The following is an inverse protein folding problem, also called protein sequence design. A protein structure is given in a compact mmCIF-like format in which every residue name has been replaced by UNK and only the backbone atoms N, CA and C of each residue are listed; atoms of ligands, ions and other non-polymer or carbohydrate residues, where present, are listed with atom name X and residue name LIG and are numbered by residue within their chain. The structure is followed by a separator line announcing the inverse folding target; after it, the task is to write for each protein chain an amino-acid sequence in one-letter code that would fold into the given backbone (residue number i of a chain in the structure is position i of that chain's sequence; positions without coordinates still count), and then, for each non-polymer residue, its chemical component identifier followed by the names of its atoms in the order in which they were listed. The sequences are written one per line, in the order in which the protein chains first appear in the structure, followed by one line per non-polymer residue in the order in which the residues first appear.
data_IF_746138639032
#
_entry.id   IF_746138639032
#
_cell.length_a   1.000
_cell.length_b   1.000
_cell.length_c   1.000
_cell.angle_alpha   90.00
_cell.angle_beta   90.00
_cell.angle_gamma   90.00
#
_symmetry.space_group_name_H-M   'P 1'
#
loop_
_entity.id
_entity.type
_entity.pdbx_description
1 polymer ?
#
# COMPACT_ATOMS: atom_id res chain seq x y z
N UNK A 1 -31.94 -11.21 -11.00
CA UNK A 1 -30.77 -10.25 -11.15
C UNK A 1 -30.33 -9.94 -12.28
N UNK A 2 -30.03 -8.98 -13.18
CA UNK A 2 -29.28 -8.89 -14.45
C UNK A 2 -28.03 -8.86 -14.49
N UNK A 3 -27.25 -10.02 -14.73
CA UNK A 3 -25.66 -10.51 -14.62
C UNK A 3 -24.83 -9.16 -14.80
N UNK A 4 -25.48 -8.29 -15.73
CA UNK A 4 -24.87 -7.13 -15.77
C UNK A 4 -24.58 -6.30 -14.75
N UNK A 5 -25.87 -6.24 -13.87
CA UNK A 5 -25.44 -5.08 -12.75
C UNK A 5 -24.89 -5.94 -11.65
N UNK A 6 -24.71 -7.19 -11.38
CA UNK A 6 -23.30 -7.83 -10.71
C UNK A 6 -22.40 -7.66 -11.21
N UNK A 7 -22.09 -7.54 -11.91
CA UNK A 7 -20.56 -7.36 -12.68
C UNK A 7 -20.32 -5.66 -12.56
N UNK A 8 -21.07 -5.08 -12.68
CA UNK A 8 -20.70 -3.33 -12.28
C UNK A 8 -20.44 -3.40 -11.41
N UNK A 9 -21.23 -3.39 -10.35
CA UNK A 9 -21.25 -3.52 -9.03
C UNK A 9 -19.70 -3.90 -8.58
N UNK A 10 -19.35 -5.55 -8.66
CA UNK A 10 -18.59 -5.99 -8.17
C UNK A 10 -16.74 -4.85 -9.40
N UNK A 11 -17.11 -4.76 -10.29
CA UNK A 11 -15.80 -3.56 -10.88
C UNK A 11 -15.82 -2.23 -9.73
N UNK A 12 -17.03 -1.47 -9.69
CA UNK A 12 -16.92 -0.66 -9.13
C UNK A 12 -16.51 -0.20 -7.47
N UNK A 13 -16.81 -1.99 -6.82
CA UNK A 13 -16.22 -2.09 -5.20
C UNK A 13 -14.30 -2.50 -5.33
N UNK A 14 -13.80 -2.77 -6.84
CA UNK A 14 -13.02 -3.04 -6.85
C UNK A 14 -11.92 -1.38 -7.35
N UNK A 15 -12.74 -0.71 -8.01
CA UNK A 15 -12.26 0.50 -8.06
C UNK A 15 -12.19 1.18 -6.65
N UNK A 16 -13.31 1.64 -5.86
CA UNK A 16 -13.21 1.89 -4.91
C UNK A 16 -11.94 1.59 -3.65
N UNK A 17 -12.18 -0.03 -3.73
CA UNK A 17 -11.43 -0.91 -2.69
C UNK A 17 -9.28 -0.12 -2.91
N UNK A 18 -9.47 -0.18 -4.48
CA UNK A 18 -7.90 0.20 -5.04
C UNK A 18 -7.61 1.70 -4.88
N UNK A 19 -8.84 2.82 -4.73
CA UNK A 19 -8.65 3.89 -4.30
C UNK A 19 -8.17 4.30 -3.18
N UNK A 20 -8.74 3.65 -2.11
CA UNK A 20 -8.59 3.50 -0.39
C UNK A 20 -6.82 2.91 -0.50
N UNK A 21 -6.74 2.37 -1.13
CA UNK A 21 -5.19 1.73 -0.97
C UNK A 21 -4.18 2.78 -1.44
N UNK A 22 -4.55 3.21 -2.85
CA UNK A 22 -3.14 4.47 -3.57
C UNK A 22 -3.71 5.53 -2.27
N UNK A 23 -4.48 6.18 -2.15
CA UNK A 23 -4.57 7.13 -0.88
C UNK A 23 -3.65 7.24 0.08
N UNK A 24 -3.86 6.15 0.88
CA UNK A 24 -2.99 5.36 2.13
C UNK A 24 -1.68 5.63 1.67
N UNK A 25 -1.33 4.63 0.35
CA UNK A 25 -0.05 4.99 0.26
C UNK A 25 1.05 6.41 -0.49
N UNK A 26 0.29 6.85 -0.91
CA UNK A 26 0.24 8.68 -1.12
C UNK A 26 0.55 9.14 0.19
N UNK A 27 -0.26 8.98 1.25
CA UNK A 27 -0.21 9.89 2.44
C UNK A 27 0.86 9.30 2.95
N UNK A 28 1.08 7.79 3.18
CA UNK A 28 2.56 7.62 3.84
C UNK A 28 3.35 8.10 3.19
N UNK A 29 3.70 7.85 1.89
CA UNK A 29 5.01 8.72 1.37
C UNK A 29 4.83 10.35 1.54
N UNK A 30 3.92 10.98 1.40
CA UNK A 30 3.70 12.05 1.87
C UNK A 30 4.28 12.11 3.19
N UNK A 31 4.51 11.87 3.97
CA UNK A 31 4.45 11.88 5.15
C UNK A 31 6.15 11.65 5.54
N UNK A 32 6.80 10.73 4.96
CA UNK A 32 8.22 10.50 4.87
C UNK A 32 9.11 11.39 4.08
N UNK A 33 8.10 12.00 3.28
CA UNK A 33 8.70 13.53 2.39
C UNK A 33 8.56 14.52 3.42
N UNK A 34 7.97 14.71 3.55
CA UNK A 34 7.26 16.00 4.64
C UNK A 34 8.26 16.19 5.86
N UNK A 35 8.71 14.63 6.23
CA UNK A 35 9.37 14.53 7.76
C UNK A 35 11.34 14.61 7.34
N UNK A 36 11.37 14.45 5.65
CA UNK A 36 12.56 14.19 5.34
C UNK A 36 13.32 12.66 5.98
N UNK A 37 12.55 11.69 6.26
CA UNK A 37 12.85 10.58 6.70
C UNK A 37 12.84 9.78 5.15
N UNK A 38 13.82 8.84 5.06
CA UNK A 38 13.59 7.84 4.10
C UNK A 38 12.92 6.90 3.86
N UNK A 39 12.51 6.90 2.75
CA UNK A 39 11.10 5.52 2.49
C UNK A 39 11.63 4.14 2.87
N UNK A 40 12.71 3.81 2.55
CA UNK A 40 13.89 2.43 2.24
C UNK A 40 14.65 2.23 3.24
N UNK A 41 14.82 1.25 3.47
CA UNK A 41 16.41 0.83 4.34
C UNK A 41 16.87 -0.27 3.33
N UNK A 42 18.23 -0.35 3.28
CA UNK A 42 19.18 -1.18 3.22
C UNK A 42 18.53 -3.08 2.84
N UNK A 43 17.71 -3.07 3.67
CA UNK A 43 17.17 -4.64 3.12
C UNK A 43 15.59 -4.38 4.01
N UNK A 44 14.75 -4.56 2.96
CA UNK A 44 13.33 -5.02 3.06
C UNK A 44 12.38 -6.14 3.01
N UNK A 45 13.71 -7.23 3.50
CA UNK A 45 13.02 -8.39 3.46
C UNK A 45 12.38 -9.12 4.88
N UNK A 46 11.69 -10.24 4.67
CA UNK A 46 11.06 -10.63 5.98
C UNK A 46 11.80 -10.67 7.31
N UNK A 47 12.96 -11.26 7.03
CA UNK A 47 14.21 -11.26 7.73
C UNK A 47 15.03 -10.14 8.41
N UNK A 48 14.70 -8.76 7.86
CA UNK A 48 15.08 -7.25 8.30
C UNK A 48 14.05 -6.88 9.31
N UNK A 49 15.40 -6.67 10.43
CA UNK A 49 14.78 -6.40 11.43
C UNK A 49 14.10 -4.74 11.33
N UNK A 50 14.53 -4.23 10.69
CA UNK A 50 13.86 -2.64 10.17
C UNK A 50 13.65 -2.74 8.39
N UNK A 51 12.24 -2.79 8.20
CA UNK A 51 12.22 -3.04 6.83
C UNK A 51 11.73 -1.73 5.36
N UNK A 52 12.27 -0.37 6.61
CA UNK A 52 12.08 0.71 6.02
C UNK A 52 10.94 1.37 6.93
N UNK A 53 10.80 3.14 6.67
CA UNK A 53 9.82 3.70 7.02
C UNK A 53 8.77 3.73 6.59
N UNK A 54 8.29 3.39 5.40
CA UNK A 54 7.49 3.03 4.69
C UNK A 54 6.47 1.70 4.97
N UNK A 55 7.47 1.01 4.83
CA UNK A 55 6.50 -0.38 5.38
C UNK A 55 6.42 -0.47 6.97
N UNK A 56 7.07 0.03 8.06
CA UNK A 56 6.80 -0.15 9.08
C UNK A 56 5.61 0.83 9.67
N UNK A 57 5.38 2.31 8.92
CA UNK A 57 4.43 3.13 9.45
C UNK A 57 2.97 2.20 8.60
N UNK A 58 3.27 1.57 7.58
CA UNK A 58 1.72 0.87 7.21
C UNK A 58 1.39 -0.12 8.12
N UNK A 59 2.95 -1.02 8.60
CA UNK A 59 2.99 -1.62 9.75
C UNK A 59 1.71 -1.27 11.31
N UNK A 60 2.89 -0.07 11.22
CA UNK A 60 1.97 0.66 12.88
C UNK A 60 0.65 1.21 12.46
N UNK A 61 0.31 1.76 10.94
CA UNK A 61 -1.46 2.54 10.72
C UNK A 61 -2.38 0.87 10.67
N UNK A 62 -1.92 -0.54 10.77
CA UNK A 62 -2.74 -1.82 10.46
C UNK A 62 -3.47 -1.97 11.90
N UNK A 63 -2.57 -1.50 12.80
CA UNK A 63 -3.36 -1.83 13.86
C UNK A 63 -4.47 -1.30 14.26
N UNK A 64 -4.74 -0.38 13.38
CA UNK A 64 -5.95 0.74 13.47
C UNK A 64 -6.83 0.84 12.12
N UNK A 65 -6.39 0.53 11.11
CA UNK A 65 -6.60 1.00 9.82
C UNK A 65 -6.94 -0.52 8.99
N UNK A 66 -8.14 -0.97 8.53
CA UNK A 66 -7.70 -2.72 8.09
C UNK A 66 -7.34 -2.05 6.17
N UNK A 67 -7.07 -0.98 5.71
CA UNK A 67 -6.99 -0.42 4.43
C UNK A 67 -5.15 -0.77 4.49
N UNK A 68 -4.52 -0.19 5.56
CA UNK A 68 -3.00 -0.23 5.51
C UNK A 68 -3.10 -1.87 5.82
N UNK A 69 -3.78 -2.47 6.48
CA UNK A 69 -3.36 -4.14 6.99
C UNK A 69 -3.64 -4.82 5.37
N UNK A 70 -4.97 -4.60 4.61
CA UNK A 70 -4.77 -5.05 3.39
C UNK A 70 -3.70 -4.42 2.02
N UNK A 71 -3.11 -3.66 2.54
CA UNK A 71 -1.98 -3.56 1.82
C UNK A 71 -0.58 -4.59 2.13
N UNK A 72 -0.71 -4.97 3.30
CA UNK A 72 0.72 -5.64 3.72
C UNK A 72 0.26 -7.27 3.32
N UNK A 73 -0.93 -7.42 3.58
CA UNK A 73 -1.56 -8.63 3.15
C UNK A 73 -1.80 -9.18 1.75
N UNK A 74 -2.03 -8.14 1.07
CA UNK A 74 -2.55 -8.00 -0.55
C UNK A 74 -0.95 -8.43 -1.56
N UNK A 75 -0.35 -9.40 -0.60
CA UNK A 75 0.77 -10.26 -1.37
C UNK A 75 -0.01 -11.03 -2.76
N UNK A 76 -1.16 -10.78 -3.23
CA UNK A 76 -1.05 -11.01 -4.66
C UNK A 76 -0.41 -11.15 -5.52
N UNK A 77 0.41 -11.99 -6.85
CA UNK A 77 1.30 -11.84 -7.21
C UNK A 77 1.92 -10.75 -7.75
N UNK A 78 1.04 -9.70 -8.11
CA UNK A 78 1.66 -8.36 -8.56
C UNK A 78 1.35 -7.00 -7.40
N UNK A 79 1.51 -7.16 -6.60
CA UNK A 79 1.01 -6.03 -5.37
C UNK A 79 2.11 -5.67 -5.09
N UNK A 80 2.70 -4.70 -6.04
CA UNK A 80 3.61 -3.89 -6.37
C UNK A 80 3.95 -2.78 -5.64
N UNK A 81 3.21 -2.26 -4.82
CA UNK A 81 3.35 -1.25 -4.09
C UNK A 81 4.54 -0.79 -2.58
N UNK A 82 4.63 -2.37 -2.28
CA UNK A 82 6.26 -2.87 -1.50
C UNK A 82 6.99 -2.68 -1.79
N UNK A 83 7.41 -3.21 -3.62
CA UNK A 83 8.68 -3.47 -4.08
C UNK A 83 9.01 -1.83 -4.00
N UNK A 84 10.52 -1.89 -3.99
CA UNK A 84 11.41 -0.80 -3.48
C UNK A 84 11.51 -0.12 -5.38
N UNK A 85 11.17 -0.90 -6.58
CA UNK A 85 11.35 0.06 -7.82
C UNK A 85 9.93 0.93 -7.53
N UNK A 86 8.79 0.51 -6.91
CA UNK A 86 7.86 0.69 -7.22
C UNK A 86 7.58 2.11 -6.52
N UNK A 87 7.70 1.77 -5.63
CA UNK A 87 7.91 3.38 -4.40
C UNK A 87 8.55 4.38 -5.08
N UNK A 88 9.68 4.21 -5.81
CA UNK A 88 10.42 5.14 -6.84
C UNK A 88 9.64 5.84 -7.92
N UNK A 89 8.82 4.58 -8.43
CA UNK A 89 8.01 5.19 -9.71
C UNK A 89 6.90 6.22 -8.88
N UNK A 90 6.51 5.73 -7.61
CA UNK A 90 4.95 6.82 -7.40
C UNK A 90 5.96 8.43 -6.52
N UNK A 91 6.96 8.39 -6.65
CA UNK A 91 7.98 9.91 -5.88
C UNK A 91 8.53 10.48 -7.38
N UNK A 92 9.02 9.70 -8.52
CA UNK A 92 9.29 10.15 -9.55
C UNK A 92 8.21 11.05 -10.75
#
# INVERSE_FOLDING_TARGET
TNVLQVIDKSRNELVKRNREKLIKIVSTLHLCGRQMIATRWHEEGESSLNRGNFIELLRWASSTDPVALSILEDSDRNATYLNPCIQNELIS
#
